data_IF_135102103038
#
_entry.id   IF_135102103038
#
_cell.length_a   1.000
_cell.length_b   1.000
_cell.length_c   1.000
_cell.angle_alpha   90.00
_cell.angle_beta   90.00
_cell.angle_gamma   90.00
#
_symmetry.space_group_name_H-M   'P 1'
#
loop_
_entity.id
_entity.type
_entity.pdbx_description
1 polymer ?
#
# COMPACT_ATOMS: atom_id res chain seq x y z
N UNK A 1 30.27 -0.49 -17.66
CA UNK A 1 29.84 -0.40 -18.83
C UNK A 1 28.59 -1.70 -18.99
N UNK A 2 29.21 -2.67 -19.06
CA UNK A 2 27.52 -3.69 -18.78
C UNK A 2 27.10 -3.84 -17.61
N UNK A 3 26.44 -3.19 -16.56
CA UNK A 3 25.44 -2.60 -15.66
C UNK A 3 24.57 -1.69 -16.35
N UNK A 4 25.23 -0.87 -16.77
CA UNK A 4 24.54 0.34 -17.99
C UNK A 4 24.17 0.30 -19.01
N UNK A 5 24.73 -1.13 -19.55
CA UNK A 5 23.62 -1.29 -20.59
C UNK A 5 22.54 -2.54 -20.32
N UNK A 6 22.71 -3.12 -19.39
CA UNK A 6 21.65 -3.64 -18.89
C UNK A 6 20.31 -2.84 -18.64
N UNK A 7 20.89 -1.83 -17.48
CA UNK A 7 20.08 -0.70 -17.34
C UNK A 7 19.49 -0.17 -18.12
N UNK A 8 20.02 0.57 -19.18
CA UNK A 8 19.70 1.09 -20.71
C UNK A 8 18.43 0.27 -21.50
N UNK A 9 18.81 -1.50 -21.68
CA UNK A 9 17.99 -2.11 -22.24
C UNK A 9 16.92 -2.40 -21.14
N UNK A 10 16.84 -2.24 -19.80
CA UNK A 10 15.44 -2.24 -18.99
C UNK A 10 15.09 -1.52 -18.98
N UNK A 11 15.14 0.05 -19.28
CA UNK A 11 14.68 1.14 -19.52
C UNK A 11 14.20 1.02 -20.73
N UNK A 12 15.07 1.43 -21.89
CA UNK A 12 14.18 1.07 -23.09
C UNK A 12 13.15 0.00 -23.12
N UNK A 13 13.62 -1.41 -22.75
CA UNK A 13 12.23 -2.51 -22.77
C UNK A 13 10.84 -1.90 -22.20
N UNK A 14 10.87 -1.20 -21.36
CA UNK A 14 9.70 -0.29 -20.67
C UNK A 14 8.90 0.72 -21.11
N UNK A 15 9.75 0.70 -22.58
CA UNK A 15 8.79 2.15 -23.47
C UNK A 15 8.16 1.87 -24.34
N UNK A 16 7.70 0.64 -24.61
CA UNK A 16 7.01 -0.10 -25.59
C UNK A 16 5.54 -0.62 -25.50
N UNK A 17 5.13 -0.85 -24.19
CA UNK A 17 4.38 -1.29 -24.01
C UNK A 17 2.77 -0.42 -24.22
N UNK A 18 2.19 0.22 -24.95
CA UNK A 18 0.90 0.67 -24.88
C UNK A 18 0.12 -0.05 -25.38
N UNK A 19 0.04 -1.27 -24.30
CA UNK A 19 -1.36 -1.69 -23.86
C UNK A 19 -2.38 -1.06 -23.27
N UNK A 20 -3.27 -0.67 -23.93
CA UNK A 20 -4.37 0.14 -23.17
C UNK A 20 -5.06 -0.84 -21.80
N UNK A 21 -4.22 -1.21 -21.10
CA UNK A 21 -4.97 -2.01 -19.77
C UNK A 21 -5.81 -1.20 -19.14
N UNK A 22 -7.30 -1.87 -18.78
CA UNK A 22 -8.06 -1.36 -18.23
C UNK A 22 -8.07 -1.64 -16.81
N UNK A 23 -7.50 -0.63 -15.91
CA UNK A 23 -7.84 -1.20 -14.50
C UNK A 23 -9.28 -0.50 -14.42
N UNK A 24 -9.54 -1.57 -13.32
CA UNK A 24 -11.03 -1.25 -12.62
C UNK A 24 -11.07 -0.27 -11.93
N UNK A 25 -12.19 0.28 -12.26
CA UNK A 25 -13.46 1.65 -11.73
C UNK A 25 -12.49 1.98 -10.00
N UNK A 26 -13.29 0.66 -9.66
CA UNK A 26 -12.86 0.21 -8.25
C UNK A 26 -12.51 -0.86 -8.04
N UNK A 27 -12.33 -0.74 -6.70
CA UNK A 27 -11.79 -2.19 -6.07
C UNK A 27 -11.72 -1.73 -4.66
N UNK A 28 -12.50 -2.88 -3.85
CA UNK A 28 -12.47 -3.14 -2.18
C UNK A 28 -12.04 -4.20 -1.91
N UNK A 29 -11.02 -4.58 -1.11
CA UNK A 29 -11.04 -6.10 -0.40
C UNK A 29 -10.21 -5.32 0.96
N UNK A 30 -9.34 -6.68 1.37
CA UNK A 30 -8.41 -6.50 2.52
C UNK A 30 -6.77 -6.23 1.92
N UNK A 31 -6.05 -5.89 2.33
CA UNK A 31 -4.36 -5.88 2.79
C UNK A 31 -3.99 -6.52 3.76
N UNK A 32 -3.73 -7.79 3.87
CA UNK A 32 -3.28 -8.49 4.91
C UNK A 32 -1.86 -8.54 4.79
N UNK A 33 -0.57 -7.40 5.77
CA UNK A 33 0.32 -7.25 6.44
C UNK A 33 0.93 -7.52 7.75
N UNK A 34 2.18 -7.23 8.03
CA UNK A 34 2.31 -7.06 9.36
C UNK A 34 2.47 -5.56 10.08
N UNK A 35 2.85 -4.58 9.15
CA UNK A 35 2.30 -3.35 9.01
C UNK A 35 2.85 -3.10 10.35
N UNK A 36 3.91 -3.01 11.27
CA UNK A 36 4.67 -3.10 12.49
C UNK A 36 3.36 -2.73 13.57
N UNK A 37 2.55 -4.03 13.33
CA UNK A 37 1.39 -3.85 14.48
C UNK A 37 0.06 -3.23 14.07
N UNK A 38 -0.39 -2.89 12.93
CA UNK A 38 -1.62 -2.58 11.84
C UNK A 38 -2.61 -4.07 11.61
N UNK A 39 -1.35 -4.63 11.48
CA UNK A 39 -2.47 -6.14 10.56
C UNK A 39 -2.95 -5.76 9.53
N UNK A 40 -4.38 -6.44 9.22
CA UNK A 40 -5.28 -6.36 8.67
C UNK A 40 -5.86 -5.10 8.33
N UNK A 41 -5.48 -4.54 7.35
CA UNK A 41 -6.59 -3.45 6.50
C UNK A 41 -7.41 -3.60 4.99
N UNK A 42 -8.82 -2.82 5.86
CA UNK A 42 -9.65 -2.52 4.45
C UNK A 42 -8.89 -1.50 3.32
N UNK A 43 -8.56 -1.89 2.22
CA UNK A 43 -8.37 -1.41 1.11
C UNK A 43 -9.28 -0.89 0.32
N UNK A 44 -9.44 0.37 -0.34
CA UNK A 44 -10.42 0.65 -1.40
C UNK A 44 -9.35 1.29 -2.54
N UNK A 45 -9.49 1.08 -3.86
CA UNK A 45 -8.75 1.38 -5.07
C UNK A 45 -9.96 2.55 -5.89
N UNK A 46 -9.56 3.59 -6.85
CA UNK A 46 -10.48 4.54 -7.33
C UNK A 46 -9.17 4.50 -8.59
N UNK A 47 -9.69 3.97 -9.95
CA UNK A 47 -9.06 4.80 -10.97
C UNK A 47 -9.19 6.18 -10.88
N UNK A 48 -8.18 6.58 -11.59
CA UNK A 48 -8.41 8.54 -11.62
C UNK A 48 -7.78 8.45 -13.23
N UNK A 49 -7.63 7.49 -13.94
CA UNK A 49 -7.06 7.49 -15.36
C UNK A 49 -7.07 6.52 -16.14
N UNK A 50 -5.81 6.65 -17.19
CA UNK A 50 -6.00 5.68 -17.99
C UNK A 50 -4.61 4.40 -16.99
N UNK A 51 -3.62 4.69 -16.40
CA UNK A 51 -2.93 3.91 -15.57
C UNK A 51 -2.31 4.25 -14.40
N UNK A 52 -3.06 4.80 -13.79
CA UNK A 52 -3.17 5.88 -12.37
C UNK A 52 -4.79 5.52 -11.87
N UNK A 53 -4.55 5.17 -10.41
CA UNK A 53 -5.33 5.37 -9.49
C UNK A 53 -5.07 5.72 -7.93
N UNK A 54 -6.40 6.26 -7.01
CA UNK A 54 -5.99 6.14 -6.10
C UNK A 54 -5.95 5.24 -4.97
N UNK A 55 -5.21 4.64 -4.17
CA UNK A 55 -5.74 3.42 -2.98
C UNK A 55 -5.81 4.56 -1.44
N UNK A 56 -6.45 4.26 -1.19
CA UNK A 56 -6.99 4.35 0.46
C UNK A 56 -7.03 3.27 1.01
N UNK A 57 -6.13 2.58 2.41
CA UNK A 57 -5.97 1.46 3.17
C UNK A 57 -6.57 1.99 5.06
N UNK A 58 -7.40 1.68 5.34
CA UNK A 58 -7.42 1.86 6.84
C UNK A 58 -7.33 0.35 7.69
N UNK A 59 -6.29 0.85 8.40
CA UNK A 59 -6.19 -0.30 9.77
C UNK A 59 -6.90 -0.34 10.72
N UNK A 60 -7.75 -1.15 11.08
CA UNK A 60 -7.98 -0.67 12.35
C UNK A 60 -7.59 -1.95 13.61
N UNK A 61 -7.01 -1.14 14.93
CA UNK A 61 -7.08 -2.10 15.80
C UNK A 61 -7.44 -1.90 17.52
N UNK A 62 -7.67 -3.05 18.04
CA UNK A 62 -8.02 -3.31 18.80
C UNK A 62 -7.34 -4.76 20.26
N UNK A 63 -6.88 -3.91 21.17
CA UNK A 63 -6.52 -5.19 21.97
C UNK A 63 -6.78 -5.03 23.52
N UNK A 64 -6.45 -5.59 24.57
CA UNK A 64 -6.61 -5.34 25.61
C UNK A 64 -5.41 -4.65 26.27
N UNK A 65 -5.46 -3.39 26.35
CA UNK A 65 -4.58 -2.28 26.71
C UNK A 65 -4.10 -1.62 25.47
N UNK A 66 -4.47 -1.51 24.39
CA UNK A 66 -4.35 -0.87 23.18
C UNK A 66 -5.40 -0.59 21.99
N UNK A 67 -5.23 0.48 21.85
CA UNK A 67 -6.53 0.82 20.81
C UNK A 67 -5.89 2.08 19.40
N UNK A 68 -5.88 2.03 18.16
CA UNK A 68 -5.36 2.69 16.99
C UNK A 68 -6.20 2.61 16.07
N UNK A 69 -5.76 3.43 14.93
CA UNK A 69 -6.48 3.52 13.45
C UNK A 69 -4.91 3.91 12.68
N UNK A 70 -4.97 3.48 11.61
CA UNK A 70 -4.02 4.17 10.38
C UNK A 70 -4.71 4.44 9.21
N UNK A 71 -4.55 5.41 8.74
CA UNK A 71 -4.92 5.87 7.45
C UNK A 71 -4.15 6.25 6.54
N UNK A 72 -4.04 5.36 5.09
CA UNK A 72 -3.14 5.45 4.25
C UNK A 72 -3.74 6.12 2.35
N UNK A 73 -3.08 7.08 1.90
CA UNK A 73 -3.40 7.07 0.56
C UNK A 73 -2.36 7.34 0.11
N UNK A 74 -2.67 6.64 -1.45
CA UNK A 74 -1.22 6.11 -2.21
C UNK A 74 -2.34 6.66 -3.24
N UNK A 75 -1.12 7.63 -4.27
CA UNK A 75 -0.98 7.69 -6.14
C UNK A 75 -0.58 6.20 -6.20
N UNK A 76 -0.71 5.88 -7.22
CA UNK A 76 -0.33 4.64 -7.81
C UNK A 76 -0.46 4.77 -9.29
N UNK A 77 0.84 4.63 -9.99
CA UNK A 77 1.09 4.42 -11.47
C UNK A 77 1.18 2.59 -11.81
N UNK A 78 0.40 2.20 -12.58
CA UNK A 78 0.02 0.60 -12.81
C UNK A 78 0.69 0.29 -14.51
N UNK A 79 0.94 -0.43 -14.74
CA UNK A 79 1.32 -1.05 -16.09
C UNK A 79 1.57 -2.25 -16.36
N UNK A 80 0.95 -3.20 -17.58
CA UNK A 80 0.46 -4.27 -18.11
C UNK A 80 2.30 -5.30 -17.48
N UNK A 81 2.07 -6.10 -17.00
CA UNK A 81 3.51 -7.32 -17.36
C UNK A 81 3.34 -8.18 -18.49
N UNK A 82 1.75 -8.90 -18.14
CA UNK A 82 1.73 -10.07 -19.54
C UNK A 82 0.10 -9.90 -19.06
N UNK A 83 -0.44 -10.34 -20.24
CA UNK A 83 -2.10 -10.96 -19.64
C UNK A 83 -2.90 -10.25 -18.79
N UNK A 84 -3.17 -10.70 -17.64
CA UNK A 84 -3.96 -10.57 -16.67
C UNK A 84 -2.91 -10.17 -15.38
N UNK A 85 -1.46 -10.08 -15.06
CA UNK A 85 -0.66 -9.42 -14.60
C UNK A 85 -0.55 -8.42 -14.92
N UNK A 86 -0.65 -7.16 -13.41
CA UNK A 86 0.16 -6.13 -13.83
C UNK A 86 0.77 -5.65 -12.79
N UNK A 87 2.00 -4.94 -12.92
CA UNK A 87 2.98 -4.40 -11.94
C UNK A 87 2.25 -2.99 -11.35
N UNK A 88 2.75 -2.65 -9.96
CA UNK A 88 2.04 -0.55 -9.76
C UNK A 88 3.36 -0.36 -9.39
N UNK A 89 3.85 0.72 -9.03
CA UNK A 89 4.55 1.61 -8.28
C UNK A 89 3.46 2.88 -7.90
N UNK A 90 4.32 3.45 -6.44
CA UNK A 90 3.09 4.49 -5.98
C UNK A 90 3.89 5.20 -4.86
N UNK A 91 3.44 6.39 -4.27
CA UNK A 91 3.56 7.18 -3.44
C UNK A 91 2.04 7.99 -2.87
N UNK A 92 2.54 8.08 -1.41
CA UNK A 92 1.82 8.98 -0.76
C UNK A 92 1.89 8.81 0.95
N UNK A 93 1.22 9.06 1.33
CA UNK A 93 1.63 8.66 2.52
C UNK A 93 0.66 8.76 4.01
N UNK A 94 0.31 8.88 5.11
CA UNK A 94 -1.18 9.10 6.04
C UNK A 94 -0.31 10.09 7.24
N UNK A 95 -1.69 9.38 7.81
CA UNK A 95 -1.29 9.21 9.87
C UNK A 95 -1.97 8.20 10.44
N UNK A 96 -1.82 8.23 11.88
CA UNK A 96 -1.92 6.71 12.32
C UNK A 96 -2.31 7.47 14.04
N UNK A 97 -3.25 6.90 14.89
CA UNK A 97 -3.28 7.08 16.19
C UNK A 97 -3.53 6.08 17.17
N UNK A 98 -2.51 5.99 18.05
CA UNK A 98 -2.66 4.83 19.19
C UNK A 98 -2.58 5.31 20.50
N UNK A 99 -3.28 4.43 21.41
CA UNK A 99 -3.49 4.92 22.69
C UNK A 99 -3.02 3.66 23.45
N UNK A 100 -2.13 3.54 24.52
CA UNK A 100 -2.09 2.81 25.68
C UNK A 100 -2.24 2.53 26.90
N UNK A 101 -3.44 1.40 27.44
CA UNK A 101 -3.84 1.92 28.93
C UNK A 101 -2.84 1.33 29.75
N UNK A 102 -1.68 1.78 30.18
CA UNK A 102 -1.15 1.83 31.67
C UNK A 102 -1.62 1.32 32.65
N UNK A 103 -1.35 0.28 33.69
CA UNK A 103 -1.73 0.09 34.84
C UNK A 103 -1.05 1.49 35.76
N UNK A 104 -1.73 1.88 36.98
CA UNK A 104 -1.46 3.02 37.37
C UNK A 104 -0.25 2.95 38.04
N UNK A 105 0.56 3.89 38.06
CA UNK A 105 0.58 5.20 38.60
C UNK A 105 0.68 5.83 36.95
N UNK A 106 1.23 5.09 36.34
CA UNK A 106 1.83 5.59 34.81
C UNK A 106 1.12 6.65 33.82
N UNK A 107 -0.37 6.52 33.98
CA UNK A 107 -1.19 7.34 33.11
C UNK A 107 -1.11 6.74 31.47
N UNK A 108 -2.11 7.64 30.91
CA UNK A 108 -2.52 6.57 29.54
C UNK A 108 -1.08 7.81 28.30
N UNK A 109 -0.76 6.54 27.66
CA UNK A 109 0.21 7.67 26.56
C UNK A 109 -0.29 7.59 25.27
N UNK A 110 -1.07 8.63 24.49
CA UNK A 110 -1.04 8.27 23.21
C UNK A 110 -0.39 8.93 22.42
N UNK A 111 -0.30 8.53 21.04
CA UNK A 111 0.60 9.50 19.95
C UNK A 111 -0.25 9.49 19.05
N UNK A 112 -0.60 10.41 17.92
CA UNK A 112 -1.06 10.70 16.43
C UNK A 112 0.54 11.02 15.70
N UNK A 113 0.64 10.11 14.31
CA UNK A 113 2.16 9.94 13.95
C UNK A 113 1.52 10.86 12.15
N UNK A 114 2.10 11.62 11.47
CA UNK A 114 1.94 11.39 10.36
C UNK A 114 3.07 10.68 9.49
N UNK A 115 2.70 10.08 8.64
CA UNK A 115 4.24 9.20 7.85
C UNK A 115 3.88 9.80 6.10
N UNK A 116 5.29 9.27 5.53
CA UNK A 116 5.25 9.72 3.73
C UNK A 116 5.36 8.13 3.59
N UNK A 117 4.62 7.52 2.66
CA UNK A 117 4.79 5.87 2.07
C UNK A 117 5.27 5.89 0.21
N UNK A 118 6.24 4.75 0.09
CA UNK A 118 6.17 4.90 -1.01
C UNK A 118 5.47 3.44 -1.18
N UNK A 119 5.39 2.49 -2.28
CA UNK A 119 4.35 1.13 -2.53
C UNK A 119 5.14 0.71 -3.95
N UNK A 120 5.17 -0.51 -3.82
CA UNK A 120 5.34 -1.71 -5.29
C UNK A 120 4.80 -2.67 -5.29
N UNK A 121 4.24 -2.82 -6.32
CA UNK A 121 3.55 -4.67 -5.93
C UNK A 121 3.26 -5.17 -7.37
N UNK A 122 2.40 -6.36 -7.37
CA UNK A 122 2.63 -6.95 -8.47
C UNK A 122 0.88 -7.25 -8.06
N UNK A 123 -0.12 -7.51 -9.46
CA UNK A 123 -1.19 -7.65 -9.32
C UNK A 123 -1.83 -8.81 -9.94
N UNK A 124 -2.72 -9.73 -10.15
CA UNK A 124 -2.91 -10.76 -10.88
C UNK A 124 -4.72 -10.56 -10.74
N UNK A 125 -5.54 -9.79 -12.76
CA UNK A 125 -6.58 -9.61 -11.98
C UNK A 125 -7.50 -10.78 -12.60
N UNK A 126 -8.40 -11.84 -12.33
CA UNK A 126 -9.21 -12.75 -12.67
C UNK A 126 -9.49 -12.44 -13.87
N UNK A 127 -10.21 -13.17 -14.30
CA UNK A 127 -12.11 -13.06 -15.34
C UNK A 127 -12.94 -12.84 -14.77
N UNK A 128 -12.56 -13.20 -13.32
CA UNK A 128 -14.03 -12.78 -12.12
C UNK A 128 -14.16 -11.45 -11.57
N UNK A 129 -14.61 -10.46 -11.42
CA UNK A 129 -14.43 -9.23 -10.24
C UNK A 129 -13.25 -9.82 -8.81
N UNK A 130 -12.30 -10.76 -9.00
CA UNK A 130 -11.33 -10.86 -8.38
C UNK A 130 -10.24 -9.99 -8.75
N UNK A 131 -9.13 -9.80 -7.93
CA UNK A 131 -7.99 -9.16 -7.94
C UNK A 131 -7.27 -9.45 -6.93
N UNK A 132 -6.11 -10.24 -7.08
CA UNK A 132 -4.75 -10.39 -5.88
C UNK A 132 -3.45 -9.79 -5.88
N UNK A 133 -3.13 -9.04 -5.22
CA UNK A 133 -2.00 -8.42 -5.06
C UNK A 133 -0.99 -8.84 -4.30
N UNK A 134 -0.04 -8.77 -4.77
CA UNK A 134 1.49 -8.38 -3.40
C UNK A 134 2.05 -7.94 -3.78
N UNK A 135 2.80 -6.76 -2.35
CA UNK A 135 2.94 -5.56 -2.46
C UNK A 135 4.08 -5.30 -1.34
N UNK A 136 5.06 -4.53 -1.45
CA UNK A 136 5.83 -3.63 -0.59
C UNK A 136 5.92 -2.34 -0.28
N UNK A 137 5.75 -1.78 0.84
CA UNK A 137 5.37 -0.76 1.25
C UNK A 137 6.28 -0.14 2.48
N UNK A 138 7.08 0.47 1.81
CA UNK A 138 8.13 1.61 2.80
C UNK A 138 7.34 2.68 3.13
N UNK A 139 7.54 2.68 4.56
CA UNK A 139 6.78 4.36 4.94
C UNK A 139 8.03 4.89 6.36
N UNK A 140 8.19 6.32 6.17
CA UNK A 140 8.81 7.22 6.86
C UNK A 140 8.16 7.99 7.91
N UNK A 141 8.22 6.89 9.57
CA UNK A 141 7.06 8.13 10.09
C UNK A 141 7.99 9.51 10.55
N UNK A 142 7.39 10.06 11.11
CA UNK A 142 7.12 11.66 11.85
C UNK A 142 6.14 11.65 12.90
N UNK A 143 6.53 10.68 13.82
CA UNK A 143 6.09 10.87 15.09
C UNK A 143 7.17 10.78 16.57
N UNK A 144 6.98 11.16 17.66
CA UNK A 144 7.32 10.83 19.20
C UNK A 144 8.12 9.72 19.37
N UNK A 145 7.37 8.00 19.03
CA UNK A 145 7.86 6.56 18.51
C UNK A 145 7.91 6.23 17.34
N UNK A 146 7.44 6.89 15.97
CA UNK A 146 7.46 6.36 15.36
C UNK A 146 8.64 7.21 14.27
N UNK A 147 9.59 7.21 14.41
CA UNK A 147 10.68 8.17 13.50
C UNK A 147 11.25 7.22 12.48
N UNK A 148 11.42 5.87 12.35
CA UNK A 148 11.93 5.35 11.95
C UNK A 148 11.05 4.78 10.29
N UNK A 149 12.21 4.08 9.50
CA UNK A 149 11.72 3.34 8.46
C UNK A 149 11.07 2.26 8.10
N UNK A 150 9.54 2.13 8.43
CA UNK A 150 9.42 1.04 8.12
C UNK A 150 8.79 0.10 6.61
N UNK A 151 8.89 -1.13 6.81
CA UNK A 151 8.87 -2.08 5.51
C UNK A 151 7.72 -3.05 5.73
N UNK A 152 6.63 -2.54 5.06
CA UNK A 152 5.60 -4.05 5.36
C UNK A 152 5.57 -4.28 3.95
N UNK A 153 5.71 -5.44 3.92
CA UNK A 153 5.01 -6.97 2.73
C UNK A 153 3.46 -7.43 3.15
N UNK A 154 2.63 -7.19 2.18
CA UNK A 154 1.71 -7.31 2.01
C UNK A 154 0.49 -8.21 0.87
N UNK A 155 -0.24 -9.26 1.28
CA UNK A 155 -1.13 -9.96 0.53
C UNK A 155 -2.13 -9.39 0.50
N UNK A 156 -3.37 -8.77 -0.54
CA UNK A 156 -4.33 -7.84 -0.80
C UNK A 156 -4.92 -8.98 -1.85
N UNK A 157 -6.34 -9.05 -1.24
CA UNK A 157 -7.55 -9.71 -1.98
C UNK A 157 -8.71 -8.41 -2.19
N UNK A 158 -9.09 -8.23 -2.87
CA UNK A 158 -10.41 -7.18 -3.55
C UNK A 158 -10.74 -7.39 -4.71
N UNK A 159 -12.09 -7.25 -4.69
CA UNK A 159 -13.04 -7.69 -5.71
C UNK A 159 -13.84 -5.91 -6.28
N UNK A 160 -13.78 -6.39 -7.60
CA UNK A 160 -13.41 -5.06 -8.54
C UNK A 160 -14.50 -5.06 -9.07
N UNK A 161 -15.42 -3.98 -9.30
CA UNK A 161 -16.44 -3.18 -9.83
C UNK A 161 -16.51 -1.84 -10.63
#
# INVERSE_FOLDING_TARGET
>A
MKKLFVLAVALVGFTITSNAQQISDNAIGLRLGDSDGFGAEISYQRALGDNNRLELDLGLRSGNGYDGFKLAGLYQWVWLLDGNFNWYAGVGGGLGSYSFDRPFPSGDDSETFIFAAGDIGIEYNFDIPLQLAIDARPEFGFGDYRDDLDFDIALSIRYRF
#
